data_IF_603297759272
#
_entry.id   IF_603297759272
#
_cell.length_a   1.000
_cell.length_b   1.000
_cell.length_c   1.000
_cell.angle_alpha   90.00
_cell.angle_beta   90.00
_cell.angle_gamma   90.00
#
_symmetry.space_group_name_H-M   'P 1'
#
loop_
_entity.id
_entity.type
_entity.pdbx_description
1 polymer ?
#
# COMPACT_ATOMS: atom_id res chain seq x y z
N UNK A 1 -17.90 1.98 -19.84
CA UNK A 1 -18.86 0.72 -20.62
C UNK A 1 -19.69 -0.24 -19.49
N UNK A 2 -19.19 0.00 -18.27
CA UNK A 2 -19.71 -1.20 -17.14
C UNK A 2 -21.16 -0.13 -17.03
N UNK A 3 -21.90 0.77 -17.32
CA UNK A 3 -22.85 1.00 -16.52
C UNK A 3 -23.94 1.01 -17.87
N UNK A 4 -23.31 1.05 -19.43
CA UNK A 4 -24.25 0.88 -20.04
C UNK A 4 -24.43 -0.80 -20.30
N UNK A 5 -23.30 -1.46 -19.98
CA UNK A 5 -23.89 -2.96 -20.48
C UNK A 5 -24.28 -3.14 -18.73
N UNK A 6 -24.15 -3.16 -18.43
CA UNK A 6 -24.84 -3.37 -16.50
C UNK A 6 -26.67 -3.33 -17.07
N UNK A 7 -26.94 -2.11 -17.93
CA UNK A 7 -27.97 -1.86 -17.70
C UNK A 7 -28.90 -2.33 -19.00
N UNK A 8 -27.70 -2.67 -20.20
CA UNK A 8 -28.44 -3.47 -21.13
C UNK A 8 -28.63 -5.46 -20.93
N UNK A 9 -27.86 -5.46 -19.54
CA UNK A 9 -28.51 -6.87 -19.29
C UNK A 9 -29.23 -6.71 -18.49
N UNK A 10 -29.52 -5.76 -17.59
CA UNK A 10 -30.90 -5.62 -17.12
C UNK A 10 -32.31 -5.51 -17.63
N UNK A 11 -31.77 -4.77 -18.73
CA UNK A 11 -33.49 -4.90 -19.55
C UNK A 11 -33.29 -5.77 -19.98
N UNK A 12 -32.43 -6.70 -20.51
CA UNK A 12 -32.52 -8.08 -21.04
C UNK A 12 -33.57 -9.08 -20.34
N UNK A 13 -32.83 -9.08 -18.93
CA UNK A 13 -33.44 -9.98 -18.11
C UNK A 13 -34.82 -9.40 -17.81
N UNK A 14 -35.35 -8.17 -17.66
CA UNK A 14 -36.61 -7.73 -17.45
C UNK A 14 -37.58 -8.35 -19.01
N UNK A 15 -36.83 -7.89 -19.83
CA UNK A 15 -37.63 -8.56 -20.93
C UNK A 15 -37.79 -10.13 -20.76
N UNK A 16 -37.14 -11.39 -20.37
CA UNK A 16 -37.14 -12.12 -20.04
C UNK A 16 -38.13 -13.02 -18.68
N UNK A 17 -38.69 -12.03 -18.03
CA UNK A 17 -39.64 -12.19 -17.28
C UNK A 17 -38.82 -12.27 -15.75
N UNK A 18 -37.96 -11.72 -15.81
CA UNK A 18 -37.27 -11.84 -14.42
C UNK A 18 -37.58 -10.23 -14.23
N UNK A 19 -38.68 -10.23 -13.55
CA UNK A 19 -39.08 -8.29 -13.01
C UNK A 19 -39.30 -9.34 -11.50
N UNK A 20 -39.71 -10.20 -10.91
CA UNK A 20 -39.80 -10.45 -9.32
C UNK A 20 -38.34 -9.70 -8.12
N UNK A 21 -38.54 -8.61 -7.61
CA UNK A 21 -37.78 -8.04 -6.77
C UNK A 21 -36.74 -9.83 -5.77
N UNK A 22 -37.19 -10.79 -5.79
CA UNK A 22 -36.53 -11.94 -5.19
C UNK A 22 -35.48 -12.36 -6.29
N UNK A 23 -35.71 -11.92 -7.41
CA UNK A 23 -34.15 -12.45 -7.95
C UNK A 23 -33.06 -11.10 -8.16
N UNK A 24 -33.23 -10.15 -7.64
CA UNK A 24 -32.55 -9.00 -7.77
C UNK A 24 -32.39 -8.95 -6.33
N UNK A 25 -32.19 -10.08 -5.15
CA UNK A 25 -31.83 -9.92 -3.62
C UNK A 25 -32.09 -8.57 -2.69
N UNK A 26 -33.51 -8.63 -2.54
CA UNK A 26 -34.32 -8.07 -1.33
C UNK A 26 -33.40 -7.96 -0.20
N UNK A 27 -32.96 -7.11 0.22
CA UNK A 27 -31.87 -7.09 1.34
C UNK A 27 -33.08 -7.34 2.38
N UNK A 28 -33.19 -8.24 3.58
CA UNK A 28 -33.87 -8.46 4.81
C UNK A 28 -32.93 -7.01 5.47
N UNK A 29 -33.41 -6.40 6.18
CA UNK A 29 -33.09 -4.92 7.38
C UNK A 29 -32.00 -5.75 7.99
N UNK A 30 -30.85 -5.65 8.25
CA UNK A 30 -29.75 -6.10 8.50
C UNK A 30 -29.59 -5.41 9.89
N UNK A 31 -29.23 -5.96 11.23
CA UNK A 31 -29.61 -5.63 12.95
C UNK A 31 -28.32 -4.59 12.53
N UNK A 32 -28.31 -3.85 13.14
CA UNK A 32 -27.33 -2.61 13.09
C UNK A 32 -26.31 -3.24 14.02
N UNK A 33 -25.09 -3.09 13.13
CA UNK A 33 -23.78 -3.33 14.20
C UNK A 33 -23.20 -2.50 14.71
N UNK A 34 -22.67 -2.05 16.00
CA UNK A 34 -22.27 -0.99 16.75
C UNK A 34 -20.70 -0.89 16.85
N UNK A 35 -20.17 -0.21 15.76
CA UNK A 35 -18.54 -0.05 15.46
C UNK A 35 -18.15 0.95 16.47
N UNK A 36 -19.08 1.91 16.71
CA UNK A 36 -18.78 3.27 17.28
C UNK A 36 -18.50 3.01 19.39
N UNK A 37 -18.93 1.83 19.39
CA UNK A 37 -18.71 1.40 21.05
C UNK A 37 -17.61 0.92 20.86
N UNK A 38 -16.99 0.08 20.02
CA UNK A 38 -15.53 -0.26 19.81
C UNK A 38 -14.50 0.25 19.41
N UNK A 39 -14.45 1.95 18.92
CA UNK A 39 -13.98 3.06 18.25
C UNK A 39 -12.27 2.50 19.00
N UNK A 40 -12.06 2.46 20.60
CA UNK A 40 -10.68 2.43 21.18
C UNK A 40 -10.11 1.43 21.17
N UNK A 41 -10.79 0.39 20.61
CA UNK A 41 -10.26 -0.92 20.23
C UNK A 41 -10.05 -0.92 18.80
N UNK A 42 -10.18 -0.31 17.79
CA UNK A 42 -9.27 -0.45 16.70
C UNK A 42 -8.70 1.11 16.10
N UNK A 43 -8.62 2.06 17.40
CA UNK A 43 -7.19 2.86 17.13
C UNK A 43 -6.30 2.61 17.95
N UNK A 44 -6.83 1.81 18.97
CA UNK A 44 -5.56 0.70 19.81
C UNK A 44 -4.60 0.30 18.56
N UNK A 45 -5.20 -0.82 17.88
CA UNK A 45 -5.08 -2.04 17.37
C UNK A 45 -4.46 -0.98 16.01
N UNK A 46 -4.98 -0.14 15.45
CA UNK A 46 -4.04 1.12 14.57
C UNK A 46 -3.15 1.29 15.17
N UNK A 47 -3.12 1.61 16.09
CA UNK A 47 -1.45 2.69 16.69
C UNK A 47 -0.70 1.33 16.99
N UNK A 48 -0.86 -0.01 17.61
CA UNK A 48 0.36 -0.86 17.81
C UNK A 48 0.74 -1.50 16.56
N UNK A 49 -0.15 -1.48 15.23
CA UNK A 49 0.33 -1.67 14.12
C UNK A 49 1.32 -0.81 13.26
N UNK A 50 1.45 0.64 13.80
CA UNK A 50 2.02 1.33 13.34
C UNK A 50 3.08 2.04 14.25
N UNK A 51 2.93 1.04 15.48
CA UNK A 51 4.29 1.17 16.49
C UNK A 51 5.35 0.44 15.88
N UNK A 52 4.68 -0.75 15.88
CA UNK A 52 5.77 -2.46 15.06
C UNK A 52 6.29 -2.00 13.83
N UNK A 53 5.39 -1.19 13.08
CA UNK A 53 6.06 -0.77 12.20
C UNK A 53 7.43 -0.01 12.48
N UNK A 54 7.53 0.75 12.89
CA UNK A 54 8.51 1.78 14.00
C UNK A 54 9.45 1.36 14.31
N UNK A 55 9.21 -0.28 14.95
CA UNK A 55 10.05 -1.06 15.81
C UNK A 55 11.01 -1.80 14.64
N UNK A 56 10.45 -1.94 13.72
CA UNK A 56 11.11 -2.99 12.24
C UNK A 56 11.87 -1.81 11.36
N UNK A 57 11.40 -0.61 11.47
CA UNK A 57 12.13 0.29 10.46
C UNK A 57 13.31 0.61 11.76
N UNK A 58 12.86 0.79 13.06
CA UNK A 58 14.43 0.93 13.75
C UNK A 58 15.44 -0.23 13.90
N UNK A 59 15.13 -1.77 13.75
CA UNK A 59 15.98 -2.62 13.59
C UNK A 59 16.72 -2.72 11.93
N UNK A 60 15.66 -2.51 11.29
CA UNK A 60 16.41 -2.26 9.80
C UNK A 60 17.62 -1.13 9.66
N UNK A 61 17.67 -0.01 10.51
CA UNK A 61 18.57 1.25 10.36
C UNK A 61 19.54 0.29 11.15
N UNK A 62 19.30 -0.34 11.99
CA UNK A 62 20.14 -0.95 13.28
C UNK A 62 21.21 -1.63 12.21
N UNK A 63 20.08 -2.73 11.23
CA UNK A 63 21.17 -4.00 10.55
C UNK A 63 21.55 -3.29 9.47
N UNK A 64 21.14 -2.62 8.19
CA UNK A 64 21.57 -2.24 6.95
C UNK A 64 21.87 -0.75 6.98
N UNK A 65 21.78 0.15 8.14
CA UNK A 65 21.81 1.30 7.74
C UNK A 65 21.06 1.91 7.31
N UNK A 66 19.52 1.83 6.90
CA UNK A 66 18.82 1.99 5.82
C UNK A 66 17.37 1.38 6.79
N UNK A 67 16.71 2.87 6.73
CA UNK A 67 15.23 2.74 7.83
C UNK A 67 14.25 1.27 6.42
N UNK A 68 14.34 1.64 5.20
CA UNK A 68 13.55 0.62 3.94
C UNK A 68 14.38 0.19 3.47
N UNK A 69 14.14 -1.08 2.87
CA UNK A 69 15.35 -1.61 1.61
C UNK A 69 14.57 -0.69 0.38
N UNK A 70 15.83 0.21 -0.05
CA UNK A 70 15.90 0.72 -1.24
C UNK A 70 16.15 0.56 -1.93
N UNK A 71 15.44 0.85 -3.01
CA UNK A 71 15.85 0.28 -5.07
C UNK A 71 16.94 1.08 -4.77
N UNK A 72 17.85 0.28 -6.59
CA UNK A 72 18.72 1.45 -6.81
C UNK A 72 18.23 2.66 -7.71
N UNK A 73 17.22 2.55 -8.00
CA UNK A 73 16.35 4.14 -8.45
C UNK A 73 16.16 5.11 -7.40
N UNK A 74 16.39 4.40 -6.39
CA UNK A 74 16.07 5.52 -4.54
C UNK A 74 17.53 6.02 -3.95
N UNK A 75 18.40 4.93 -3.97
CA UNK A 75 19.78 4.67 -3.64
C UNK A 75 20.99 5.02 -4.35
N UNK A 76 20.57 4.80 -5.77
CA UNK A 76 21.70 5.03 -7.03
C UNK A 76 22.92 3.88 -6.76
N UNK A 77 23.47 3.88 -6.92
CA UNK A 77 24.62 2.78 -7.12
C UNK A 77 25.15 2.01 -8.27
N UNK A 78 24.96 0.92 -8.17
CA UNK A 78 25.06 -0.39 -9.29
C UNK A 78 24.36 -1.75 -9.06
N UNK A 79 23.57 -1.92 -9.77
CA UNK A 79 22.90 -3.74 -9.54
C UNK A 79 23.55 -4.59 -10.61
N UNK A 80 23.91 -5.45 -10.18
CA UNK A 80 24.77 -6.86 -10.81
C UNK A 80 24.03 -7.76 -10.66
N UNK A 81 23.26 -8.13 -11.34
CA UNK A 81 22.68 -9.23 -11.33
C UNK A 81 23.43 -10.80 -11.95
N UNK A 82 23.76 -11.29 -11.39
CA UNK A 82 24.52 -12.93 -11.45
C UNK A 82 23.71 -14.23 -11.11
N UNK A 83 24.14 -14.74 -12.38
CA UNK A 83 23.54 -16.42 -12.35
C UNK A 83 24.40 -17.55 -12.28
N UNK A 84 24.32 -17.68 -10.99
CA UNK A 84 25.08 -19.12 -10.36
C UNK A 84 24.97 -20.21 -10.79
N UNK A 85 25.86 -21.33 -10.57
CA UNK A 85 25.55 -22.36 -11.54
C UNK A 85 24.94 -23.58 -10.27
N UNK A 86 25.14 -22.94 -8.70
CA UNK A 86 24.63 -23.69 -7.81
C UNK A 86 23.59 -22.92 -7.30
N UNK A 87 22.58 -23.74 -6.56
CA UNK A 87 21.53 -22.55 -5.49
C UNK A 87 22.03 -22.69 -4.07
N UNK A 88 22.77 -21.07 -4.06
CA UNK A 88 23.68 -20.61 -2.98
C UNK A 88 22.84 -19.76 -1.96
N UNK A 89 22.89 -20.32 -0.81
CA UNK A 89 21.51 -19.66 0.71
C UNK A 89 22.15 -18.23 0.80
N UNK A 90 21.17 -17.58 1.21
CA UNK A 90 21.95 -15.95 1.62
C UNK A 90 22.94 -15.54 2.58
N UNK A 91 23.11 -17.24 3.80
CA UNK A 91 24.13 -17.12 4.47
C UNK A 91 25.26 -16.82 3.60
N UNK A 92 25.42 -18.15 2.55
CA UNK A 92 26.76 -18.45 1.89
C UNK A 92 26.89 -17.01 1.05
N UNK A 93 26.31 -16.80 0.50
CA UNK A 93 26.48 -15.75 -0.10
C UNK A 93 27.47 -14.62 0.90
N UNK A 94 26.36 -14.43 1.44
CA UNK A 94 26.89 -13.16 2.57
C UNK A 94 28.74 -13.83 3.25
N UNK A 95 28.97 -15.10 3.35
CA UNK A 95 30.42 -15.43 3.79
C UNK A 95 31.55 -15.72 2.71
N UNK A 96 30.65 -15.97 1.41
CA UNK A 96 31.78 -15.82 0.41
C UNK A 96 31.75 -15.20 -0.85
N UNK A 97 30.63 -14.80 -0.66
CA UNK A 97 30.77 -13.49 -2.39
C UNK A 97 30.64 -12.44 -1.98
N UNK A 98 29.95 -11.62 -1.35
CA UNK A 98 30.16 -10.47 -0.35
C UNK A 98 31.54 -9.80 -0.13
N UNK A 99 32.66 -10.48 0.84
CA UNK A 99 33.97 -10.44 0.85
C UNK A 99 34.58 -9.87 -0.19
N UNK A 100 34.67 -11.00 -1.05
CA UNK A 100 35.45 -10.52 -2.63
C UNK A 100 34.60 -9.13 -3.20
N UNK A 101 33.07 -8.97 -3.17
CA UNK A 101 33.10 -7.88 -3.71
C UNK A 101 33.49 -6.75 -2.91
N UNK A 102 33.06 -6.67 -1.61
CA UNK A 102 33.71 -5.29 -0.37
C UNK A 102 35.32 -5.12 -1.15
N UNK A 103 36.16 -6.12 -1.05
CA UNK A 103 37.60 -6.35 -1.36
C UNK A 103 37.95 -5.68 -2.68
N UNK A 104 36.73 -5.84 -3.69
CA UNK A 104 36.89 -5.18 -5.04
C UNK A 104 36.82 -3.41 -4.95
N UNK A 105 35.32 -3.24 -4.59
CA UNK A 105 34.70 -2.26 -4.85
C UNK A 105 34.76 -1.29 -3.78
N UNK A 106 35.86 -1.56 -2.47
CA UNK A 106 35.39 -0.58 -1.28
C UNK A 106 34.63 -0.68 -0.52
N UNK A 107 33.43 -1.40 -0.99
CA UNK A 107 31.71 -0.83 -0.55
C UNK A 107 31.42 -1.69 0.55
N UNK A 108 31.72 -1.07 1.89
CA UNK A 108 31.21 -1.93 2.70
C UNK A 108 29.87 -2.52 3.39
N UNK A 109 29.37 -1.33 2.45
CA UNK A 109 27.42 -2.02 2.43
C UNK A 109 26.95 -2.88 1.24
N UNK A 110 27.65 -3.65 0.55
CA UNK A 110 27.15 -4.68 -0.49
C UNK A 110 25.99 -5.04 0.21
N UNK A 111 25.17 -5.48 -0.99
CA UNK A 111 23.81 -5.95 -0.50
C UNK A 111 23.07 -7.09 -1.43
N UNK A 112 23.55 -8.54 -1.05
CA UNK A 112 23.06 -9.52 -1.43
C UNK A 112 21.32 -9.49 -1.77
N UNK A 113 20.79 -10.07 -2.52
CA UNK A 113 19.30 -10.40 -2.77
C UNK A 113 19.31 -11.56 -3.70
N UNK A 114 18.71 -12.92 -3.28
CA UNK A 114 18.31 -13.97 -3.65
C UNK A 114 17.14 -13.81 -4.37
N UNK A 115 16.85 -14.26 -5.64
CA UNK A 115 15.49 -14.23 -6.55
C UNK A 115 15.00 -15.66 -6.26
N UNK A 116 14.02 -15.64 -5.38
CA UNK A 116 13.28 -16.83 -5.10
C UNK A 116 13.03 -17.87 -6.48
N UNK A 117 13.46 -18.94 -6.35
CA UNK A 117 13.15 -19.55 -6.73
C UNK A 117 13.87 -20.07 -8.11
N UNK A 118 15.42 -19.82 -7.90
CA UNK A 118 15.98 -19.20 -9.42
C UNK A 118 17.19 -19.30 -8.39
N UNK A 119 18.47 -19.69 -9.15
CA UNK A 119 20.23 -19.27 -9.43
C UNK A 119 20.50 -17.93 -9.02
N UNK A 120 19.81 -17.09 -9.31
CA UNK A 120 19.92 -15.32 -9.83
C UNK A 120 19.96 -14.59 -8.50
N UNK A 121 21.15 -14.25 -7.87
CA UNK A 121 21.38 -13.58 -7.15
C UNK A 121 21.68 -11.32 -7.82
N UNK A 122 21.09 -10.63 -7.28
CA UNK A 122 21.14 -9.26 -7.56
C UNK A 122 22.07 -9.04 -6.37
N UNK A 123 22.77 -7.95 -6.58
CA UNK A 123 24.03 -7.39 -5.77
C UNK A 123 24.13 -6.17 -6.19
N UNK A 124 23.72 -5.39 -4.83
CA UNK A 124 23.86 -4.12 -5.12
C UNK A 124 25.08 -3.07 -4.03
N UNK A 125 25.79 -2.39 -4.90
CA UNK A 125 26.72 -2.14 -4.69
C UNK A 125 26.63 -0.44 -4.86
N UNK A 126 27.54 0.60 -4.27
CA UNK A 126 28.15 2.09 -4.77
C UNK A 126 28.10 1.78 -6.30
N UNK A 127 27.95 2.93 -6.65
CA UNK A 127 28.40 3.29 -8.28
C UNK A 127 29.76 2.85 -8.64
N UNK A 128 29.86 2.12 -9.58
CA UNK A 128 31.06 1.18 -10.16
C UNK A 128 31.24 2.16 -11.48
N UNK A 129 32.51 2.02 -11.36
CA UNK A 129 33.53 2.66 -12.76
C UNK A 129 33.12 1.23 -13.60
N UNK A 130 33.50 1.77 -15.16
CA UNK A 130 33.29 0.44 -16.28
C UNK A 130 34.52 -0.14 -15.86
N UNK A 131 36.13 -0.05 -15.25
CA UNK A 131 37.20 -1.06 -15.01
C UNK A 131 36.66 -1.45 -13.66
N UNK A 132 36.59 -1.36 -12.44
CA UNK A 132 36.12 -1.40 -11.60
C UNK A 132 34.65 -3.05 -11.55
N UNK A 133 33.72 -2.36 -12.51
CA UNK A 133 32.93 -3.43 -12.93
C UNK A 133 33.71 -5.20 -14.07
N UNK A 134 34.25 -4.85 -14.86
CA UNK A 134 35.03 -5.54 -15.39
C UNK A 134 36.06 -6.70 -14.30
N UNK A 135 37.01 -6.23 -13.33
CA UNK A 135 37.75 -6.59 -12.55
C UNK A 135 36.06 -7.68 -11.65
N UNK A 136 35.16 -6.65 -11.15
CA UNK A 136 34.42 -7.77 -10.57
C UNK A 136 34.04 -8.85 -11.65
N UNK A 137 33.44 -8.86 -12.50
CA UNK A 137 32.84 -9.87 -13.51
C UNK A 137 33.89 -10.81 -13.67
N UNK A 138 35.26 -10.69 -13.60
CA UNK A 138 36.49 -11.95 -13.55
C UNK A 138 36.82 -12.31 -12.50
N UNK A 139 36.77 -11.63 -11.52
CA UNK A 139 36.61 -12.18 -9.75
C UNK A 139 35.74 -12.95 -9.77
N UNK A 140 34.46 -12.96 -9.78
CA UNK A 140 33.24 -13.89 -9.96
C UNK A 140 33.47 -14.74 -11.29
N UNK A 141 33.87 -14.77 -12.02
CA UNK A 141 34.36 -15.56 -13.20
C UNK A 141 35.19 -16.52 -12.96
N UNK A 142 36.38 -16.03 -11.99
CA UNK A 142 37.40 -17.31 -11.79
C UNK A 142 37.24 -17.99 -10.30
N UNK A 143 36.30 -17.40 -9.85
CA UNK A 143 36.06 -17.54 -7.76
C UNK A 143 34.89 -18.61 -7.87
N UNK A 144 34.31 -18.49 -8.65
CA UNK A 144 32.55 -18.95 -8.46
C UNK A 144 32.35 -19.56 -10.15
N UNK A 145 33.28 -19.68 -10.91
CA UNK A 145 32.69 -19.88 -12.47
C UNK A 145 31.02 -19.57 -13.04
N UNK A 146 30.74 -18.32 -12.69
CA UNK A 146 29.41 -17.71 -13.43
C UNK A 146 30.18 -17.25 -14.71
N UNK A 147 29.45 -17.66 -15.44
CA UNK A 147 29.43 -17.28 -17.20
C UNK A 147 29.25 -15.86 -17.04
N UNK A 148 29.90 -14.67 -17.78
CA UNK A 148 30.40 -13.48 -17.51
C UNK A 148 29.29 -12.81 -18.65
N UNK A 149 28.82 -13.90 -19.80
CA UNK A 149 28.09 -13.67 -20.64
C UNK A 149 26.43 -13.26 -19.54
N UNK A 150 26.34 -14.04 -18.57
CA UNK A 150 25.51 -14.17 -17.95
C UNK A 150 24.84 -12.89 -16.58
N UNK A 151 25.70 -11.82 -16.97
CA UNK A 151 26.33 -11.19 -15.92
C UNK A 151 25.67 -9.59 -16.63
N UNK A 152 24.89 -9.10 -15.52
CA UNK A 152 24.02 -7.62 -16.24
C UNK A 152 24.21 -7.19 -14.86
N UNK A 153 24.70 -5.48 -15.49
CA UNK A 153 24.86 -4.92 -14.50
C UNK A 153 23.93 -3.79 -14.50
N UNK A 154 23.16 -2.82 -14.20
CA UNK A 154 22.45 -1.84 -14.44
C UNK A 154 23.30 -0.54 -13.38
N UNK A 155 23.80 0.42 -13.59
CA UNK A 155 24.12 2.09 -12.80
C UNK A 155 23.07 3.06 -13.00
N UNK A 156 22.63 3.54 -11.89
CA UNK A 156 22.33 4.77 -11.53
C UNK A 156 22.67 5.40 -10.68
N UNK A 157 22.99 6.99 -11.33
CA UNK A 157 24.00 7.86 -10.54
C UNK A 157 22.78 8.19 -9.38
N UNK A 158 23.64 8.74 -8.08
CA UNK A 158 23.17 9.37 -6.71
C UNK A 158 22.16 10.89 -7.33
N UNK A 159 22.80 11.51 -8.59
CA UNK A 159 21.90 12.87 -8.59
C UNK A 159 20.42 12.07 -9.03
N UNK A 160 19.85 11.21 -10.08
CA UNK A 160 19.25 10.82 -10.75
C UNK A 160 18.50 10.25 -9.87
N UNK A 161 18.67 9.79 -9.42
CA UNK A 161 18.48 8.91 -7.90
C UNK A 161 17.77 9.76 -6.78
N UNK A 162 18.49 11.23 -6.29
CA UNK A 162 18.13 11.83 -5.51
C UNK A 162 16.69 12.97 -6.09
N UNK A 163 17.03 13.10 -7.79
CA UNK A 163 15.23 13.63 -8.73
C UNK A 163 14.96 12.78 -8.47
N UNK A 164 14.75 11.66 -8.67
CA UNK A 164 13.33 10.62 -8.65
C UNK A 164 12.69 10.47 -7.12
N UNK A 165 13.81 10.77 -6.07
CA UNK A 165 12.98 10.77 -4.93
C UNK A 165 11.79 11.82 -4.64
N UNK A 166 13.18 12.85 -5.18
CA UNK A 166 12.42 14.47 -4.98
C UNK A 166 10.91 14.83 -5.79
N UNK A 167 10.82 13.66 -6.98
CA UNK A 167 9.55 13.63 -7.99
C UNK A 167 8.15 12.99 -7.09
N UNK A 168 8.40 12.00 -6.27
CA UNK A 168 7.87 10.80 -5.98
C UNK A 168 7.49 11.80 -5.00
N UNK A 169 7.94 12.49 -3.73
CA UNK A 169 7.81 13.42 -2.84
C UNK A 169 6.41 14.03 -3.07
N UNK A 170 7.08 15.15 -4.25
CA UNK A 170 6.34 15.54 -5.02
C UNK A 170 4.94 15.22 -5.38
N UNK A 171 5.06 13.99 -6.03
CA UNK A 171 3.55 13.34 -7.00
C UNK A 171 2.68 13.07 -5.42
N UNK A 172 3.02 12.64 -4.21
CA UNK A 172 2.50 12.09 -3.64
C UNK A 172 1.60 13.53 -2.56
N UNK A 173 2.36 14.34 -2.95
CA UNK A 173 1.82 15.91 -1.94
C UNK A 173 1.12 16.19 -2.66
N UNK A 174 0.96 16.67 -3.83
CA UNK A 174 0.03 17.04 -5.09
C UNK A 174 -1.17 16.07 -5.20
N UNK A 175 -0.92 14.70 -5.17
CA UNK A 175 -2.01 13.77 -5.54
C UNK A 175 -3.05 13.91 -3.80
N UNK A 176 -1.95 14.32 -2.78
CA UNK A 176 -2.83 14.25 -1.32
C UNK A 176 -3.52 15.52 -1.20
N UNK A 177 -3.32 16.76 -1.51
CA UNK A 177 -3.80 17.99 -1.87
C UNK A 177 -5.30 18.15 -2.70
N UNK A 178 -4.67 17.48 -3.99
CA UNK A 178 -6.11 17.29 -5.34
C UNK A 178 -7.31 16.13 -4.44
N UNK A 179 -6.79 15.52 -3.64
CA UNK A 179 -7.63 14.51 -2.97
C UNK A 179 -8.87 15.07 -1.67
N UNK A 180 -7.84 15.86 -0.85
CA UNK A 180 -8.29 16.92 -0.24
C UNK A 180 -9.25 17.94 -0.83
N UNK A 181 -8.53 18.44 -1.49
CA UNK A 181 -9.82 19.57 -2.19
C UNK A 181 -11.01 18.73 -2.95
N UNK A 182 -10.74 17.75 -3.47
CA UNK A 182 -11.74 16.86 -3.90
C UNK A 182 -13.34 16.89 -2.60
N UNK A 183 -12.70 16.01 -1.79
CA UNK A 183 -13.46 15.41 -0.59
C UNK A 183 -14.11 16.56 -0.35
N UNK A 184 -13.30 17.98 0.24
CA UNK A 184 -13.92 19.42 1.03
C UNK A 184 -15.14 19.72 0.02
N UNK A 185 -15.08 19.82 -1.39
CA UNK A 185 -15.40 20.28 -2.62
C UNK A 185 -16.84 19.42 -2.51
N UNK A 186 -16.63 18.04 -2.21
CA UNK A 186 -17.73 16.76 -2.44
C UNK A 186 -18.54 17.33 -1.50
N UNK A 187 -18.12 17.25 -0.15
CA UNK A 187 -18.98 16.93 1.31
C UNK A 187 -19.37 18.23 1.50
N UNK A 188 -18.91 19.35 1.26
CA UNK A 188 -18.91 20.76 1.95
C UNK A 188 -18.74 20.67 3.50
N UNK A 189 -18.16 19.91 4.38
CA UNK A 189 -17.90 19.45 5.32
C UNK A 189 -16.80 19.34 5.50
N UNK A 190 -15.88 20.19 6.42
CA UNK A 190 -14.15 19.75 6.58
C UNK A 190 -13.97 18.75 7.06
N UNK A 191 -14.89 18.54 8.22
CA UNK A 191 -14.92 17.29 8.91
C UNK A 191 -15.05 15.83 8.00
N UNK A 192 -15.62 15.72 7.65
CA UNK A 192 -15.67 14.85 6.33
C UNK A 192 -13.94 14.78 5.76
N UNK A 193 -13.60 15.81 5.26
CA UNK A 193 -12.33 16.16 4.43
C UNK A 193 -11.24 15.46 5.76
N UNK A 194 -11.25 16.63 6.78
CA UNK A 194 -10.46 15.89 7.92
C UNK A 194 -10.33 14.57 8.20
N UNK A 195 -11.16 13.60 8.68
CA UNK A 195 -11.15 12.49 8.95
C UNK A 195 -10.77 11.53 8.14
N UNK A 196 -10.88 11.75 6.40
CA UNK A 196 -10.57 10.78 5.55
C UNK A 196 -9.17 10.74 5.51
N UNK A 197 -8.34 12.55 5.96
CA UNK A 197 -7.16 12.14 5.44
C UNK A 197 -6.16 11.30 6.31
N UNK A 198 -7.04 12.14 8.03
CA UNK A 198 -6.38 11.24 9.07
C UNK A 198 -6.63 9.76 8.54
N UNK A 199 -7.26 9.01 7.76
CA UNK A 199 -7.50 8.06 7.80
C UNK A 199 -6.39 7.40 6.69
N UNK A 200 -6.35 8.09 5.81
CA UNK A 200 -5.45 7.92 4.28
C UNK A 200 -4.04 8.23 4.75
N UNK A 201 -3.75 9.16 6.14
CA UNK A 201 -2.56 9.19 7.01
C UNK A 201 -1.99 7.60 7.45
N UNK A 202 -3.12 7.41 8.36
CA UNK A 202 -3.00 6.01 8.77
C UNK A 202 -2.86 4.35 8.17
N UNK A 203 -3.49 4.64 6.73
CA UNK A 203 -3.09 3.87 5.77
C UNK A 203 -2.03 3.77 4.90
N UNK A 204 -1.30 4.78 4.79
CA UNK A 204 -0.24 5.14 4.21
C UNK A 204 1.27 4.46 5.50
N UNK A 205 0.65 4.79 6.69
CA UNK A 205 2.00 4.57 8.10
C UNK A 205 1.88 2.79 7.85
N UNK A 206 0.43 2.48 8.00
CA UNK A 206 0.48 0.80 8.25
C UNK A 206 1.02 0.59 6.75
N UNK A 207 1.07 0.62 5.40
CA UNK A 207 1.53 0.38 4.70
C UNK A 207 3.20 0.41 4.31
N UNK A 208 3.77 1.50 4.82
CA UNK A 208 5.10 1.88 5.05
C UNK A 208 5.51 0.86 6.58
N UNK A 209 4.59 0.31 7.59
CA UNK A 209 5.14 -0.79 8.01
C UNK A 209 5.53 -1.72 7.77
N UNK A 210 4.59 -2.23 6.32
CA UNK A 210 4.53 -3.59 6.02
C UNK A 210 5.61 -3.52 5.19
N UNK A 211 6.08 -2.52 4.65
CA UNK A 211 7.65 -2.77 3.65
C UNK A 211 8.65 -2.71 4.49
N UNK A 212 8.58 -2.06 5.71
CA UNK A 212 9.76 -2.36 6.81
C UNK A 212 9.68 -4.38 6.76
N UNK A 213 8.67 -4.31 7.37
CA UNK A 213 8.34 -5.43 8.30
C UNK A 213 8.84 -6.54 6.90
N UNK A 214 8.10 -6.59 5.88
CA UNK A 214 8.38 -7.53 4.89
C UNK A 214 9.43 -7.67 4.08
N UNK A 215 10.61 -6.74 4.19
CA UNK A 215 11.62 -5.72 3.45
C UNK A 215 11.24 -5.55 2.22
N UNK A 216 10.13 -5.33 1.43
CA UNK A 216 9.75 -5.29 0.34
C UNK A 216 10.80 -3.81 -0.52
N UNK A 217 10.72 -4.13 -1.78
CA UNK A 217 11.94 -3.41 -2.21
C UNK A 217 10.97 -1.71 -2.42
N UNK A 218 11.89 -0.39 -1.66
CA UNK A 218 10.74 1.15 -2.29
C UNK A 218 11.88 1.59 -3.61
N UNK A 219 11.00 1.24 -4.63
CA UNK A 219 11.06 2.27 -5.52
C UNK A 219 10.12 2.75 -6.79
N UNK A 220 10.66 2.90 -7.78
CA UNK A 220 9.07 3.39 -8.83
C UNK A 220 7.55 2.95 -8.66
N UNK A 221 8.01 1.59 -7.89
CA UNK A 221 7.47 0.35 -7.67
C UNK A 221 5.85 0.76 -6.42
N UNK A 222 6.92 1.46 -5.56
CA UNK A 222 6.15 2.03 -4.55
C UNK A 222 5.56 2.92 -4.69
N UNK A 223 5.61 4.33 -5.28
CA UNK A 223 5.03 5.01 -5.58
C UNK A 223 3.78 5.33 -6.26
N UNK A 224 4.24 4.05 -7.19
CA UNK A 224 2.78 3.32 -7.83
C UNK A 224 1.95 2.74 -6.88
N UNK A 225 2.07 2.34 -6.01
CA UNK A 225 1.60 1.42 -4.83
C UNK A 225 1.02 2.10 -4.08
N UNK A 226 1.34 3.58 -3.61
CA UNK A 226 1.36 4.18 -2.71
C UNK A 226 0.19 5.06 -3.32
N UNK A 227 0.32 5.64 -4.38
CA UNK A 227 -1.01 6.24 -5.40
C UNK A 227 -2.43 5.63 -5.13
N UNK A 228 -1.96 4.02 -5.44
CA UNK A 228 -2.58 3.38 -5.64
C UNK A 228 -4.09 2.63 -4.95
N UNK A 229 -3.32 2.72 -3.38
CA UNK A 229 -3.77 2.56 -2.39
C UNK A 229 -4.38 3.44 -1.47
N UNK A 230 -4.09 5.11 -1.55
CA UNK A 230 -4.94 6.25 -1.51
C UNK A 230 -5.81 6.29 -2.24
N UNK A 231 -5.92 5.99 -3.84
CA UNK A 231 -6.85 6.21 -4.89
C UNK A 231 -8.14 4.95 -4.36
N UNK A 232 -7.90 4.06 -4.01
CA UNK A 232 -8.42 3.01 -3.51
C UNK A 232 -9.73 3.02 -2.09
N UNK A 233 -8.63 3.12 -1.01
CA UNK A 233 -8.67 3.92 0.63
C UNK A 233 -9.39 5.09 0.74
N UNK A 234 -9.37 5.86 -0.45
CA UNK A 234 -10.51 7.35 -0.33
C UNK A 234 -12.34 6.59 -1.32
N UNK A 235 -11.72 5.91 -2.04
CA UNK A 235 -12.78 5.48 -2.41
C UNK A 235 -13.88 4.40 -1.73
N UNK A 236 -13.66 3.58 -0.82
CA UNK A 236 -14.23 3.41 0.17
C UNK A 236 -15.09 4.19 1.30
N UNK A 237 -14.05 5.11 1.84
CA UNK A 237 -14.43 6.24 2.45
C UNK A 237 -15.62 7.17 2.35
N UNK A 238 -15.45 7.51 0.49
CA UNK A 238 -16.52 8.57 0.24
C UNK A 238 -18.05 7.43 0.38
N UNK A 239 -18.23 6.19 0.12
CA UNK A 239 -19.22 5.22 -0.02
C UNK A 239 -19.88 5.39 1.53
N UNK A 240 -19.35 5.25 2.56
CA UNK A 240 -19.63 5.29 3.87
C UNK A 240 -19.71 6.49 4.09
N UNK A 241 -18.85 7.93 4.10
CA UNK A 241 -19.37 9.12 3.94
C UNK A 241 -21.18 9.54 3.73
N UNK A 242 -20.71 9.19 2.28
CA UNK A 242 -22.17 9.37 1.41
C UNK A 242 -23.58 9.25 1.84
N UNK A 243 -23.32 7.67 2.66
CA UNK A 243 -24.17 7.25 3.57
C UNK A 243 -24.91 7.75 4.51
N UNK A 244 -23.49 8.42 5.31
CA UNK A 244 -23.59 8.86 6.16
C UNK A 244 -24.59 10.22 6.36
N UNK A 245 -24.32 11.01 4.81
CA UNK A 245 -24.79 12.36 4.94
C UNK A 245 -26.33 12.01 4.44
N UNK A 246 -26.82 11.08 3.82
CA UNK A 246 -28.08 10.74 3.33
C UNK A 246 -28.60 10.21 4.79
N UNK A 247 -28.34 9.34 5.38
CA UNK A 247 -28.88 9.50 6.61
C UNK A 247 -28.87 10.44 7.98
N UNK A 248 -28.41 11.36 7.36
CA UNK A 248 -28.48 12.70 8.27
C UNK A 248 -29.38 13.34 7.74
N UNK A 249 -29.86 13.64 6.32
CA UNK A 249 -30.60 14.76 5.92
C UNK A 249 -31.93 13.77 5.89
N UNK A 250 -31.83 12.59 6.43
CA UNK A 250 -33.42 11.75 6.46
C UNK A 250 -33.82 12.00 8.39
N UNK A 251 -32.63 11.87 9.15
CA UNK A 251 -32.50 11.68 10.51
C UNK A 251 -33.81 12.97 11.30
N UNK A 252 -34.87 12.98 12.11
CA UNK A 252 -34.71 13.75 12.43
C UNK A 252 -34.40 14.73 14.03
N UNK A 253 -35.01 15.54 14.45
CA UNK A 253 -33.77 16.28 15.56
C UNK A 253 -33.35 15.69 16.46
N UNK A 254 -34.28 14.76 17.05
CA UNK A 254 -33.49 13.88 18.36
C UNK A 254 -32.65 12.33 17.99
N UNK A 255 -32.75 11.91 16.62
CA UNK A 255 -31.78 11.13 16.25
C UNK A 255 -30.75 10.96 16.76
N UNK A 256 -29.96 10.15 17.63
CA UNK A 256 -28.73 10.10 18.01
C UNK A 256 -28.14 9.89 16.73
N UNK A 257 -26.77 10.78 16.81
CA UNK A 257 -25.42 10.61 15.80
C UNK A 257 -25.14 9.55 15.49
N UNK A 258 -24.74 8.76 16.93
CA UNK A 258 -23.96 7.10 16.99
C UNK A 258 -25.21 6.05 16.04
N UNK A 259 -25.74 6.55 16.45
CA UNK A 259 -26.99 5.46 15.49
C UNK A 259 -27.22 5.29 14.24
N UNK A 260 -26.68 6.31 13.92
CA UNK A 260 -27.06 7.43 12.50
C UNK A 260 -25.70 6.45 11.49
N UNK A 261 -24.73 6.57 12.72
CA UNK A 261 -23.03 6.27 11.66
C UNK A 261 -23.16 4.97 11.87
N UNK A 262 -23.23 4.05 13.02
CA UNK A 262 -23.67 2.41 13.01
C UNK A 262 -24.31 2.15 12.05
N UNK A 263 -25.75 2.66 11.48
CA UNK A 263 -26.43 2.39 10.89
C UNK A 263 -25.62 2.88 9.66
N UNK A 264 -25.38 3.45 8.76
CA UNK A 264 -24.94 3.98 7.77
C UNK A 264 -23.81 2.78 7.15
N UNK A 265 -22.67 2.73 8.29
CA UNK A 265 -21.49 1.90 8.15
C UNK A 265 -22.15 0.41 7.87
N UNK A 266 -23.12 0.00 8.73
CA UNK A 266 -23.84 -1.38 8.59
C UNK A 266 -25.00 -1.26 7.10
N UNK A 267 -25.15 -0.66 6.33
CA UNK A 267 -25.79 -0.49 5.43
C UNK A 267 -24.69 -0.51 3.59
N UNK A 268 -23.96 0.08 4.54
CA UNK A 268 -22.54 -0.33 3.43
C UNK A 268 -21.65 -1.32 3.45
N UNK A 269 -21.48 -2.07 4.54
CA UNK A 269 -20.67 -3.21 4.80
C UNK A 269 -20.18 -4.21 3.92
N UNK A 270 -21.58 -4.50 3.30
CA UNK A 270 -21.25 -5.32 2.04
C UNK A 270 -20.66 -5.23 1.16
N UNK A 271 -21.00 -3.87 0.71
CA UNK A 271 -20.63 -3.36 -0.53
C UNK A 271 -19.23 -3.33 -0.59
N UNK A 272 -18.64 -2.42 0.64
CA UNK A 272 -17.17 -2.21 0.83
C UNK A 272 -16.05 -3.76 0.57
N UNK A 273 -16.65 -4.73 1.62
CA UNK A 273 -16.18 -5.89 2.17
C UNK A 273 -16.10 -6.93 0.57
N UNK A 274 -17.30 -6.55 -0.15
CA UNK A 274 -16.79 -7.77 -1.95
C UNK A 274 -16.37 -6.85 -2.86
N UNK A 275 -16.42 -5.26 -2.83
CA UNK A 275 -15.44 -4.63 -3.54
C UNK A 275 -13.73 -4.91 -3.23
N UNK A 276 -13.73 -4.91 -2.37
CA UNK A 276 -12.52 -4.77 -1.91
C UNK A 276 -11.58 -6.62 -2.26
N UNK A 277 -12.98 -7.58 -1.46
CA UNK A 277 -12.18 -8.99 -1.39
C UNK A 277 -12.00 -9.44 -3.06
N UNK A 278 -12.95 -8.49 -4.18
CA UNK A 278 -12.49 -9.04 -5.52
C UNK A 278 -11.60 -8.14 -6.22
N UNK A 279 -11.04 -6.95 -5.35
CA UNK A 279 -9.86 -6.33 -5.89
C UNK A 279 -8.87 -6.88 -5.28
N UNK A 280 -8.99 -7.67 -4.26
CA UNK A 280 -7.69 -8.72 -3.23
C UNK A 280 -8.05 -9.80 -3.77
N UNK A 281 -8.83 -10.67 -4.63
CA UNK A 281 -8.56 -11.90 -5.45
C UNK A 281 -7.85 -11.66 -6.74
N UNK A 282 -8.32 -10.06 -7.34
CA UNK A 282 -7.50 -9.96 -8.69
C UNK A 282 -6.19 -9.59 -8.80
N UNK A 283 -5.85 -8.70 -7.59
CA UNK A 283 -4.01 -8.72 -6.60
C UNK A 283 -3.34 -9.67 -6.57
N UNK A 284 -4.30 -10.69 -6.06
CA UNK A 284 -3.88 -11.91 -5.48
C UNK A 284 -3.56 -13.24 -6.80
N UNK A 285 -4.30 -12.92 -7.34
CA UNK A 285 -3.81 -14.04 -8.70
C UNK A 285 -2.31 -13.49 -9.85
N UNK A 286 -2.79 -11.90 -10.10
CA UNK A 286 -1.74 -11.12 -10.43
C UNK A 286 0.01 -11.36 -9.15
N UNK A 287 -0.34 -11.74 -7.93
CA UNK A 287 0.56 -12.37 -7.26
C UNK A 287 1.24 -13.59 -7.55
N UNK A 288 0.52 -14.29 -7.58
CA UNK A 288 0.42 -15.53 -7.20
C UNK A 288 1.02 -15.72 -9.16
N UNK A 289 1.21 -15.39 -10.23
CA UNK A 289 1.41 -15.53 -11.63
C UNK A 289 2.31 -14.63 -12.37
N UNK A 290 2.58 -13.37 -11.72
CA UNK A 290 3.25 -12.52 -11.82
C UNK A 290 4.54 -12.74 -11.65
N UNK A 291 5.65 -11.87 -12.56
CA UNK A 291 7.22 -12.01 -11.84
C UNK A 291 7.58 -11.14 -11.04
N UNK A 292 8.94 -11.50 -10.74
CA UNK A 292 9.14 -10.77 -9.01
C UNK A 292 8.80 -9.25 -9.32
N UNK A 293 9.03 -8.49 -10.40
CA UNK A 293 8.73 -7.22 -10.04
C UNK A 293 7.49 -6.89 -9.75
N UNK A 294 6.20 -7.79 -10.53
CA UNK A 294 5.03 -7.35 -10.15
C UNK A 294 4.40 -8.03 -8.82
N UNK A 295 5.52 -9.04 -8.47
CA UNK A 295 4.81 -9.66 -6.65
C UNK A 295 5.72 -8.77 -5.87
N UNK A 296 6.75 -7.87 -5.97
CA UNK A 296 7.03 -6.66 -5.96
C UNK A 296 5.85 -5.50 -5.48
N UNK A 297 5.20 -5.49 -6.07
CA UNK A 297 4.68 -4.58 -6.35
C UNK A 297 3.04 -5.20 -5.49
N UNK A 298 2.51 -6.30 -6.16
CA UNK A 298 1.22 -6.49 -5.61
C UNK A 298 0.85 -7.05 -4.49
N UNK A 299 2.16 -7.46 -3.92
CA UNK A 299 2.52 -7.80 -2.10
C UNK A 299 1.70 -6.65 -1.20
N UNK A 300 2.34 -5.56 -1.50
CA UNK A 300 1.91 -4.07 -0.55
C UNK A 300 0.41 -4.11 -1.26
N UNK A 301 -0.03 -3.94 -2.46
CA UNK A 301 -1.13 -3.18 -2.53
C UNK A 301 -2.06 -4.18 -1.98
N UNK A 302 -1.95 -5.71 -1.49
CA UNK A 302 -2.58 -6.52 -1.38
C UNK A 302 -2.85 -5.79 0.20
N UNK A 303 -2.22 -5.98 1.04
CA UNK A 303 -2.04 -5.23 2.62
C UNK A 303 -2.71 -3.92 2.26
N UNK A 304 -2.59 -3.13 1.55
CA UNK A 304 -3.12 -1.90 1.32
C UNK A 304 -4.22 -1.82 1.54
N UNK A 305 -4.88 -2.51 0.43
CA UNK A 305 -6.47 -3.25 0.53
C UNK A 305 -7.32 -3.76 1.44
N UNK A 306 -6.20 -4.38 2.28
CA UNK A 306 -6.95 -4.55 3.41
C UNK A 306 -7.14 -3.42 4.54
N UNK A 307 -6.24 -2.68 4.88
CA UNK A 307 -5.56 -1.75 5.35
C UNK A 307 -7.05 -0.63 4.98
N UNK A 308 -7.00 -0.26 3.85
CA UNK A 308 -7.87 1.03 3.49
C UNK A 308 -9.75 0.02 3.68
N UNK A 309 -9.66 -1.06 3.33
CA UNK A 309 -11.15 -1.60 4.14
C UNK A 309 -11.48 -1.76 5.52
N UNK A 310 -9.86 -1.63 6.30
CA UNK A 310 -10.60 -1.80 8.07
C UNK A 310 -10.58 -0.31 7.87
N UNK A 311 -9.83 1.02 7.69
CA UNK A 311 -9.98 2.09 7.92
C UNK A 311 -11.10 2.76 7.82
N UNK A 312 -11.61 2.25 6.73
CA UNK A 312 -12.96 3.39 5.66
C UNK A 312 -14.10 2.54 6.65
N UNK A 313 -14.13 1.28 7.42
CA UNK A 313 -14.89 0.90 8.10
C UNK A 313 -14.93 1.37 9.31
N UNK A 314 -13.91 1.29 9.98
CA UNK A 314 -13.48 0.87 11.03
C UNK A 314 -13.05 2.50 12.15
N UNK A 315 -12.53 3.08 11.46
CA UNK A 315 -11.91 4.31 11.39
C UNK A 315 -12.73 5.83 11.00
N UNK A 316 -12.45 6.02 9.77
CA UNK A 316 -13.01 6.70 9.12
C UNK A 316 -14.41 7.55 9.69
N UNK A 317 -15.82 6.62 9.82
CA UNK A 317 -17.40 6.76 10.23
C UNK A 317 -16.69 7.44 11.86
N UNK A 318 -15.88 6.66 12.60
CA UNK A 318 -15.36 7.08 14.22
C UNK A 318 -14.83 8.46 14.05
N UNK A 319 -13.66 8.73 13.47
CA UNK A 319 -13.16 10.06 13.33
C UNK A 319 -14.13 10.87 13.14
N UNK A 320 -14.89 10.94 12.27
CA UNK A 320 -16.01 12.23 12.07
C UNK A 320 -16.87 12.54 12.54
N UNK A 321 -17.19 10.97 13.81
CA UNK A 321 -18.16 11.10 14.89
C UNK A 321 -17.43 11.71 16.16
N UNK A 322 -16.20 11.56 16.14
CA UNK A 322 -15.41 11.89 17.41
C UNK A 322 -15.09 13.23 17.17
N UNK A 323 -14.68 13.98 16.11
CA UNK A 323 -14.57 15.52 15.18
C UNK A 323 -16.14 16.20 15.49
N UNK A 324 -16.93 15.89 15.20
CA UNK A 324 -18.75 16.60 15.23
C UNK A 324 -18.91 16.91 16.45
N UNK A 325 -18.72 15.89 17.89
CA UNK A 325 -19.40 15.59 18.75
C UNK A 325 -18.09 16.66 19.45
N UNK A 326 -17.02 16.49 19.53
CA UNK A 326 -16.12 16.95 20.82
C UNK A 326 -15.76 18.09 20.02
N UNK A 327 -15.25 18.54 18.35
CA UNK A 327 -14.87 19.95 18.42
C UNK A 327 -16.20 20.89 17.85
N UNK A 328 -17.06 20.43 18.04
CA UNK A 328 -18.66 21.48 17.72
C UNK A 328 -18.98 21.50 19.24
N UNK A 329 -18.54 21.02 19.92
CA UNK A 329 -19.04 21.52 21.25
C UNK A 329 -18.49 22.46 21.95
N UNK A 330 -17.17 22.45 21.89
CA UNK A 330 -16.04 24.17 21.81
C UNK A 330 -16.32 25.03 20.90
N UNK A 331 -16.81 25.08 20.24
CA UNK A 331 -16.92 26.32 18.94
C UNK A 331 -17.97 27.14 19.44
N UNK A 332 -19.37 25.97 20.04
CA UNK A 332 -20.68 26.76 20.29
C UNK A 332 -20.72 27.26 22.08
N UNK A 333 -19.48 27.22 23.02
CA UNK A 333 -19.06 27.93 24.10
C UNK A 333 -18.05 28.92 24.07
N UNK A 334 -17.63 29.24 22.94
CA UNK A 334 -16.67 30.25 22.93
C UNK A 334 -17.73 31.77 21.90
#
# INVERSE_FOLDING_TARGET
TALFVTRMILHALFALGLQDAKFYGVGKERKTWNFLSRKAIFFAVSLLVIAAGGVCMGLNRSETGDVLNYSLEFKGGTSTNIVFNEDMSIEELDAQVVPVIEGITGDGNVQAQKVSGSTEVIIKTRTLTVAERETLNEALSTQFGVDTEKITAETISSTISSEMRGDAIIAVLIATVCMLLYIWLRFRDIRFAASAVVALLHDVLVVLAFYAAAKVSVGSTFIACMLTIVGYSINATIVIFDRIRENLGQAGKKTDLAEVVNKSITQTLSRSIFTSLTTFFMVGALFAVGVTSIREFALPLMAGILCGTYSSICLAGALWYVMRTKIGKKAAQS
#
